data_IF_982622790210
#
_entry.id   IF_982622790210
#
_cell.length_a   1.000
_cell.length_b   1.000
_cell.length_c   1.000
_cell.angle_alpha   90.00
_cell.angle_beta   90.00
_cell.angle_gamma   90.00
#
_symmetry.space_group_name_H-M   'P 1'
#
loop_
_entity.id
_entity.type
_entity.pdbx_description
1 polymer ?
#
# COMPACT_ATOMS: atom_id res chain seq x y z
N UNK A 1 -6.54 -14.95 21.73
CA UNK A 1 -6.06 -13.54 21.48
C UNK A 1 -4.86 -13.92 21.47
N UNK A 2 -3.95 -13.43 20.60
CA UNK A 2 -2.37 -13.77 20.07
C UNK A 2 -1.62 -12.52 21.00
N UNK A 3 -0.61 -12.62 21.36
CA UNK A 3 0.62 -11.51 21.54
C UNK A 3 1.62 -11.97 20.91
N UNK A 4 2.21 -10.77 20.58
CA UNK A 4 3.81 -10.06 20.52
C UNK A 4 4.43 -9.79 22.06
N UNK A 5 5.35 -10.32 22.27
CA UNK A 5 6.36 -9.92 23.38
C UNK A 5 7.23 -9.45 22.53
N UNK A 6 7.69 -8.29 23.77
CA UNK A 6 9.17 -7.32 23.03
C UNK A 6 9.74 -6.86 24.32
N UNK A 7 10.87 -6.57 24.68
CA UNK A 7 11.86 -6.18 25.62
C UNK A 7 12.60 -4.54 25.11
N UNK A 8 13.13 -4.61 26.15
CA UNK A 8 13.58 -2.93 26.00
C UNK A 8 14.47 -2.63 24.36
N UNK A 9 15.44 -3.63 24.08
CA UNK A 9 16.05 -3.95 22.96
C UNK A 9 15.21 -3.94 21.99
N UNK A 10 13.86 -4.67 22.24
CA UNK A 10 13.58 -4.72 20.32
C UNK A 10 12.78 -3.75 20.24
N UNK A 11 12.48 -2.49 21.46
CA UNK A 11 11.72 -1.01 20.85
C UNK A 11 12.96 0.02 20.18
N UNK A 12 13.97 -0.18 20.86
CA UNK A 12 15.23 0.30 20.25
C UNK A 12 15.39 0.02 18.91
N UNK A 13 15.30 -1.06 18.71
CA UNK A 13 15.24 -1.73 17.26
C UNK A 13 14.00 -1.90 16.43
N UNK A 14 13.23 -0.53 15.99
CA UNK A 14 11.56 -0.39 15.47
C UNK A 14 12.28 0.13 14.09
N UNK A 15 11.83 -0.19 13.11
CA UNK A 15 12.22 0.21 11.76
C UNK A 15 10.68 0.67 11.02
N UNK A 16 10.76 0.97 10.05
CA UNK A 16 9.92 0.81 9.21
C UNK A 16 10.20 0.69 7.87
N UNK A 17 9.22 0.07 7.18
CA UNK A 17 9.51 -0.95 5.80
C UNK A 17 8.64 -0.94 4.91
N UNK A 18 8.16 -0.45 3.43
CA UNK A 18 7.62 -0.59 2.76
C UNK A 18 7.76 -2.05 1.60
N UNK A 19 6.41 -2.74 1.49
CA UNK A 19 6.97 -4.34 0.77
C UNK A 19 5.53 -4.44 -0.43
N UNK A 20 6.47 -3.68 -1.55
CA UNK A 20 5.91 -4.47 -2.83
C UNK A 20 5.25 -5.77 -2.82
N UNK A 21 5.91 -6.65 -2.12
CA UNK A 21 4.87 -7.84 -2.66
C UNK A 21 4.05 -8.25 -2.01
N UNK A 22 4.34 -7.74 -0.01
CA UNK A 22 3.16 -7.74 0.42
C UNK A 22 1.53 -7.37 0.07
N UNK A 23 1.63 -5.70 -0.53
CA UNK A 23 0.86 -5.07 -1.32
C UNK A 23 0.45 -5.90 -2.29
N UNK A 24 1.04 -6.34 -3.15
CA UNK A 24 0.64 -7.11 -4.27
C UNK A 24 -0.34 -8.19 -3.95
N UNK A 25 0.27 -8.93 -2.99
CA UNK A 25 -0.86 -10.10 -2.35
C UNK A 25 -2.26 -9.66 -1.64
N UNK A 26 -1.84 -8.84 -0.41
CA UNK A 26 -3.16 -8.10 -0.43
C UNK A 26 -3.81 -7.50 -1.33
N UNK A 27 -3.61 -6.73 -2.40
CA UNK A 27 -4.23 -6.34 -3.49
C UNK A 27 -5.18 -7.55 -4.04
N UNK A 28 -4.53 -9.08 -4.48
CA UNK A 28 -5.43 -9.94 -4.85
C UNK A 28 -6.45 -10.19 -3.77
N UNK A 29 -5.59 -10.56 -2.69
CA UNK A 29 -6.35 -10.61 -1.22
C UNK A 29 -8.02 -9.84 -1.64
N UNK A 30 -7.98 -8.66 -1.88
CA UNK A 30 -8.89 -7.18 -2.15
C UNK A 30 -9.63 -7.60 -3.24
N UNK A 31 -9.19 -8.17 -3.86
CA UNK A 31 -9.88 -8.60 -5.41
C UNK A 31 -11.22 -10.31 -5.24
N UNK A 32 -10.66 -10.88 -4.25
CA UNK A 32 -11.29 -11.78 -4.33
C UNK A 32 -12.11 -11.95 -2.86
N UNK A 33 -12.21 -10.57 -2.26
CA UNK A 33 -12.86 -10.15 -0.85
C UNK A 33 -13.10 -8.83 -0.96
N UNK A 34 -14.40 -8.33 -1.98
CA UNK A 34 -14.06 -6.74 -2.21
C UNK A 34 -15.15 -6.41 -1.06
N UNK A 35 -16.34 -6.96 -0.39
CA UNK A 35 -16.63 -6.71 0.89
C UNK A 35 -15.94 -6.29 2.05
N UNK A 36 -14.66 -6.79 2.35
CA UNK A 36 -13.82 -6.00 3.05
C UNK A 36 -13.18 -5.02 2.79
N UNK A 37 -12.94 -5.10 1.82
CA UNK A 37 -12.07 -3.82 0.99
C UNK A 37 -12.87 -2.56 0.22
N UNK A 38 -13.91 -2.23 0.99
CA UNK A 38 -15.02 -1.20 0.08
C UNK A 38 -14.10 0.19 -0.50
N UNK A 39 -13.00 0.21 0.49
CA UNK A 39 -12.15 1.48 0.20
C UNK A 39 -11.45 1.06 -1.74
N UNK A 40 -11.28 -0.23 -1.80
CA UNK A 40 -10.71 -0.24 -3.23
C UNK A 40 -12.04 -0.69 -4.62
N UNK A 41 -12.84 -0.42 -3.81
CA UNK A 41 -14.09 -0.83 -5.21
C UNK A 41 -14.04 0.34 -6.50
N UNK A 42 -13.84 1.61 -6.15
CA UNK A 42 -13.12 1.63 -7.86
C UNK A 42 -12.26 1.13 -8.31
N UNK A 43 -10.85 0.93 -7.94
CA UNK A 43 -9.58 0.20 -8.68
C UNK A 43 -10.23 -1.42 -8.75
N UNK A 44 -11.17 -1.96 -7.65
CA UNK A 44 -11.31 -3.40 -7.65
C UNK A 44 -12.38 -3.63 -9.09
N UNK A 45 -12.94 -2.35 -9.05
CA UNK A 45 -14.23 -2.39 -10.61
C UNK A 45 -13.47 -2.74 -11.63
N UNK A 46 -11.94 -2.10 -12.00
CA UNK A 46 -11.02 -1.71 -13.54
C UNK A 46 -10.51 -2.90 -13.47
N UNK A 47 -9.98 -3.98 -12.39
CA UNK A 47 -9.03 -5.21 -12.50
C UNK A 47 -9.83 -6.34 -12.74
N UNK A 48 -11.46 -6.55 -13.42
CA UNK A 48 -11.77 -7.65 -13.94
C UNK A 48 -11.48 -8.45 -14.92
N UNK A 49 -10.26 -8.16 -15.56
CA UNK A 49 -9.54 -9.15 -16.70
C UNK A 49 -8.64 -9.75 -15.98
N UNK A 50 -8.42 -9.68 -14.68
CA UNK A 50 -7.31 -10.27 -14.30
C UNK A 50 -7.77 -11.43 -13.11
N UNK A 51 -9.59 -11.44 -13.27
CA UNK A 51 -10.19 -12.72 -12.69
C UNK A 51 -10.66 -13.73 -13.65
N UNK A 52 -10.52 -13.32 -15.27
CA UNK A 52 -10.79 -14.06 -16.09
C UNK A 52 -9.90 -14.88 -16.79
N UNK A 53 -8.53 -14.51 -16.63
CA UNK A 53 -7.54 -15.63 -16.90
C UNK A 53 -7.15 -16.71 -15.58
N UNK A 54 -7.84 -16.36 -14.70
CA UNK A 54 -7.38 -17.15 -13.32
C UNK A 54 -8.75 -18.44 -13.64
N UNK A 55 -8.77 -19.10 -14.89
CA UNK A 55 -9.62 -20.83 -14.85
C UNK A 55 -8.64 -21.25 -14.66
N UNK A 56 -9.06 -22.74 -14.12
CA UNK A 56 -8.38 -24.17 -13.33
C UNK A 56 -7.33 -23.93 -14.34
N UNK A 57 -5.51 -24.19 -13.89
CA UNK A 57 -5.02 -23.94 -14.80
C UNK A 57 -4.03 -22.92 -15.28
N UNK A 58 -4.73 -21.51 -14.89
CA UNK A 58 -4.34 -20.49 -15.79
C UNK A 58 -3.24 -19.95 -15.13
N UNK A 59 -1.94 -18.98 -15.19
CA UNK A 59 -0.73 -18.33 -14.54
C UNK A 59 -0.91 -17.63 -12.94
N UNK A 60 -2.57 -17.07 -13.21
CA UNK A 60 -3.09 -16.64 -11.85
C UNK A 60 -3.42 -17.56 -10.79
N UNK A 61 -3.59 -18.85 -10.99
CA UNK A 61 -4.03 -19.92 -9.95
C UNK A 61 -3.29 -20.14 -8.66
N UNK A 62 -2.29 -19.96 -8.75
CA UNK A 62 -1.15 -20.00 -7.33
C UNK A 62 -1.56 -18.98 -6.50
N UNK A 63 -1.86 -17.48 -7.06
CA UNK A 63 -1.98 -16.13 -6.40
C UNK A 63 -3.87 -16.32 -5.74
N UNK A 64 -4.40 -16.85 -6.55
CA UNK A 64 -6.12 -17.22 -6.22
C UNK A 64 -5.96 -18.24 -5.24
N UNK A 65 -5.44 -19.30 -5.20
CA UNK A 65 -5.29 -20.31 -4.18
C UNK A 65 -4.48 -19.55 -2.75
N UNK A 66 -3.36 -18.63 -2.82
CA UNK A 66 -2.63 -17.72 -1.71
C UNK A 66 -4.38 -16.98 -1.47
N UNK A 67 -4.65 -15.86 -2.52
CA UNK A 67 -5.78 -15.07 -1.68
C UNK A 67 -7.08 -15.61 -1.27
N UNK A 68 -7.66 -16.90 -1.28
CA UNK A 68 -8.38 -17.83 -0.63
C UNK A 68 -7.85 -18.19 0.82
N UNK A 69 -7.04 -18.31 0.74
CA UNK A 69 -6.25 -18.67 2.28
C UNK A 69 -5.22 -17.67 2.81
N UNK A 70 -5.33 -16.28 2.06
CA UNK A 70 -4.30 -15.07 3.06
C UNK A 70 -4.66 -15.04 4.14
N UNK A 71 -4.95 -15.22 5.04
CA UNK A 71 -5.24 -14.88 6.70
C UNK A 71 -4.27 -16.30 7.24
N UNK A 72 -4.07 -17.13 6.70
CA UNK A 72 -3.60 -18.51 7.61
C UNK A 72 -1.97 -18.44 6.55
N UNK A 73 -1.83 -18.13 5.31
CA UNK A 73 -0.74 -18.44 4.72
C UNK A 73 0.29 -16.84 4.26
N UNK A 74 0.05 -16.06 4.22
CA UNK A 74 0.41 -15.17 3.90
C UNK A 74 1.36 -14.29 4.88
N UNK A 75 1.61 -14.65 6.49
CA UNK A 75 2.33 -14.22 7.38
C UNK A 75 3.44 -15.36 7.62
N UNK A 76 2.73 -16.30 7.74
CA UNK A 76 4.31 -17.65 7.45
C UNK A 76 5.13 -17.91 5.74
N UNK A 77 4.43 -17.46 4.64
CA UNK A 77 4.92 -17.24 3.73
C UNK A 77 6.18 -16.45 3.28
N UNK A 78 5.25 -15.31 3.36
CA UNK A 78 5.44 -13.95 2.73
C UNK A 78 6.78 -13.71 3.70
N UNK A 79 7.95 -13.40 2.70
CA UNK A 79 9.11 -12.58 4.25
C UNK A 79 9.01 -11.42 4.61
N UNK A 80 9.41 -11.15 5.65
CA UNK A 80 9.52 -10.14 6.05
C UNK A 80 10.47 -8.82 5.65
N UNK A 81 10.14 -7.85 5.15
CA UNK A 81 11.09 -7.01 4.21
C UNK A 81 12.48 -6.80 4.57
N UNK A 82 13.59 -6.95 4.33
CA UNK A 82 14.56 -6.18 4.98
C UNK A 82 15.34 -4.58 4.83
N UNK A 83 14.75 -4.20 3.88
CA UNK A 83 15.39 -3.07 3.45
C UNK A 83 13.71 -1.80 3.79
N UNK A 84 14.07 -0.73 4.30
CA UNK A 84 12.87 0.39 4.35
C UNK A 84 12.13 0.40 2.96
N UNK A 85 12.38 0.36 1.67
CA UNK A 85 12.10 0.48 0.21
C UNK A 85 12.34 -0.55 -0.43
N UNK A 86 12.47 -1.66 -0.12
CA UNK A 86 12.34 -3.05 -0.89
C UNK A 86 12.04 -2.95 -2.26
N UNK A 87 12.80 -3.39 -2.97
CA UNK A 87 12.26 -3.49 -4.36
C UNK A 87 11.47 -4.54 -4.97
N UNK A 88 10.39 -5.28 -5.67
CA UNK A 88 9.58 -6.29 -5.83
C UNK A 88 10.47 -7.84 -6.23
N UNK A 89 11.42 -7.46 -6.72
CA UNK A 89 12.66 -8.49 -7.32
C UNK A 89 13.70 -8.93 -6.25
N UNK A 90 13.85 -8.56 -5.44
CA UNK A 90 14.73 -8.60 -4.11
C UNK A 90 13.29 -9.29 -3.00
N UNK A 91 12.28 -8.82 -3.04
CA UNK A 91 11.50 -9.82 -2.02
C UNK A 91 11.13 -11.03 -2.76
N UNK A 92 10.76 -10.97 -4.14
CA UNK A 92 10.45 -12.39 -4.57
C UNK A 92 11.98 -13.17 -4.57
N UNK A 93 12.55 -12.71 -4.87
CA UNK A 93 13.85 -13.59 -4.71
C UNK A 93 14.12 -14.20 -3.33
N UNK A 94 14.06 -13.22 -2.19
CA UNK A 94 13.73 -13.72 -0.59
C UNK A 94 12.27 -14.99 -0.33
N UNK A 95 11.65 -14.94 -1.09
CA UNK A 95 10.15 -16.01 -1.17
C UNK A 95 10.70 -17.07 -1.90
N UNK A 96 11.32 -16.89 -3.39
CA UNK A 96 12.20 -18.14 -3.55
C UNK A 96 12.78 -18.45 -2.68
N UNK A 97 14.18 -18.31 -1.77
CA UNK A 97 14.63 -18.79 -0.83
C UNK A 97 14.36 -19.21 0.25
N UNK A 98 13.01 -19.40 0.13
CA UNK A 98 12.09 -19.69 1.48
C UNK A 98 12.43 -21.41 1.63
N UNK A 99 12.78 -21.68 2.96
CA UNK A 99 12.95 -23.51 2.83
C UNK A 99 11.75 -24.34 2.81
N UNK A 100 11.73 -25.58 1.67
CA UNK A 100 10.91 -26.23 1.94
C UNK A 100 10.04 -26.62 2.59
N UNK A 101 10.40 -26.61 3.75
CA UNK A 101 9.74 -27.58 5.45
C UNK A 101 8.98 -26.26 5.51
N UNK A 102 8.98 -24.87 5.99
CA UNK A 102 8.31 -23.55 5.62
C UNK A 102 7.33 -23.36 5.33
N UNK A 103 7.15 -24.09 3.80
CA UNK A 103 6.35 -24.17 2.67
C UNK A 103 5.02 -25.01 2.91
N UNK A 104 5.95 -26.25 3.25
CA UNK A 104 5.29 -27.61 3.42
C UNK A 104 4.02 -26.91 4.83
N UNK A 105 4.84 -26.43 6.25
CA UNK A 105 3.90 -25.96 7.27
C UNK A 105 3.03 -24.75 7.03
N UNK A 106 3.65 -24.23 6.65
CA UNK A 106 2.35 -23.32 5.75
C UNK A 106 0.84 -23.33 4.98
N UNK A 107 1.93 -24.35 4.29
CA UNK A 107 0.38 -25.01 3.65
C UNK A 107 0.01 -26.15 4.51
N UNK A 108 0.15 -26.96 5.21
CA UNK A 108 -0.30 -27.83 6.25
C UNK A 108 -1.10 -27.26 7.31
N UNK A 109 -0.98 -26.30 7.57
CA UNK A 109 -2.16 -25.20 8.54
C UNK A 109 -3.25 -24.68 7.82
N UNK A 110 -3.25 -24.74 6.58
CA UNK A 110 -4.28 -24.31 5.79
C UNK A 110 -5.39 -25.32 5.39
N UNK A 111 -7.02 -25.19 6.44
CA UNK A 111 -8.91 -25.87 5.67
C UNK A 111 -7.72 -26.40 4.85
N UNK A 112 -8.40 -27.87 4.80
CA UNK A 112 -8.93 -28.20 3.45
C UNK A 112 -10.31 -28.28 2.32
N UNK A 113 -10.33 -26.96 2.99
CA UNK A 113 -11.55 -26.75 2.20
C UNK A 113 -11.84 -25.81 1.21
N UNK A 114 -10.87 -25.86 0.39
CA UNK A 114 -10.85 -25.22 -1.02
C UNK A 114 -10.79 -26.25 -2.33
N UNK A 115 -11.38 -26.38 -3.28
CA UNK A 115 -11.62 -27.71 -4.33
C UNK A 115 -10.77 -27.09 -5.50
N UNK A 116 -9.54 -26.33 -5.16
CA UNK A 116 -8.68 -25.63 -6.45
C UNK A 116 -7.46 -26.81 -6.34
N UNK A 117 -7.21 -27.80 -7.40
CA UNK A 117 -6.07 -28.78 -8.07
C UNK A 117 -5.13 -28.80 -7.57
N UNK A 118 -4.35 -27.36 -6.82
CA UNK A 118 -3.20 -26.60 -6.14
C UNK A 118 -3.30 -27.50 -5.15
N UNK A 119 -4.08 -27.86 -4.27
CA UNK A 119 -4.02 -28.10 -2.92
C UNK A 119 -2.79 -29.68 -2.79
N UNK A 120 -3.27 -30.45 -3.78
CA UNK A 120 -2.63 -31.73 -3.71
C UNK A 120 -0.85 -31.77 -4.23
N UNK A 121 -0.67 -30.50 -4.76
CA UNK A 121 0.82 -30.50 -5.20
C UNK A 121 1.89 -29.70 -4.03
N UNK A 122 1.48 -28.73 -3.18
CA UNK A 122 2.30 -29.01 -2.11
C UNK A 122 3.12 -29.73 -1.50
N UNK A 123 2.49 -30.95 -1.44
CA UNK A 123 3.19 -32.13 -0.50
C UNK A 123 4.54 -32.33 -1.55
N UNK A 124 4.29 -32.39 -2.33
CA UNK A 124 5.46 -33.45 -3.48
C UNK A 124 6.57 -32.71 -4.01
N UNK A 125 6.11 -31.71 -4.44
CA UNK A 125 7.19 -30.46 -5.06
C UNK A 125 7.02 -28.96 -4.59
N UNK A 126 7.44 -28.53 -3.36
CA UNK A 126 7.07 -27.42 -2.08
C UNK A 126 7.49 -26.11 -3.54
N UNK A 127 9.04 -26.91 -3.80
CA UNK A 127 9.30 -25.36 -4.47
C UNK A 127 9.01 -24.85 -5.83
N UNK A 128 8.58 -25.85 -7.03
CA UNK A 128 8.02 -25.75 -8.06
C UNK A 128 6.66 -24.58 -7.64
N UNK A 129 5.82 -25.40 -6.25
CA UNK A 129 5.11 -24.27 -5.96
C UNK A 129 5.10 -22.71 -6.14
N UNK A 130 6.21 -22.94 -4.97
CA UNK A 130 6.98 -21.52 -4.84
C UNK A 130 7.39 -20.61 -5.75
N UNK A 131 7.91 -21.11 -7.05
CA UNK A 131 7.68 -21.15 -8.33
C UNK A 131 7.14 -20.35 -9.20
N UNK A 132 6.01 -21.54 -9.06
CA UNK A 132 4.75 -20.60 -9.34
C UNK A 132 3.76 -19.73 -9.30
N UNK A 133 4.36 -19.63 -7.62
CA UNK A 133 3.45 -18.22 -6.52
C UNK A 133 4.31 -17.28 -6.83
N UNK A 134 5.31 -17.43 -7.01
CA UNK A 134 6.56 -15.95 -7.53
C UNK A 134 6.50 -15.33 -8.57
N UNK A 135 6.31 -16.27 -10.05
CA UNK A 135 5.88 -15.75 -11.36
C UNK A 135 4.51 -15.49 -11.66
N UNK A 136 3.29 -16.01 -10.69
CA UNK A 136 2.39 -15.75 -10.00
C UNK A 136 1.88 -14.08 -10.02
N UNK A 137 2.39 -13.67 -8.47
CA UNK A 137 2.45 -12.65 -7.64
C UNK A 137 3.35 -11.57 -9.18
N UNK A 138 4.44 -11.67 -9.67
CA UNK A 138 5.29 -10.97 -10.43
C UNK A 138 4.58 -10.22 -11.39
N UNK A 139 3.48 -11.07 -11.98
CA UNK A 139 2.56 -11.12 -13.29
C UNK A 139 1.71 -9.94 -12.33
N UNK A 140 0.99 -10.35 -11.75
CA UNK A 140 -0.05 -9.12 -10.78
C UNK A 140 0.44 -8.01 -9.95
N UNK A 141 1.85 -7.82 -9.84
CA UNK A 141 2.11 -6.91 -9.91
C UNK A 141 2.46 -6.02 -10.73
N UNK A 142 2.89 -6.43 -12.09
CA UNK A 142 3.32 -5.93 -13.21
C UNK A 142 1.74 -5.52 -13.80
N UNK A 143 0.50 -6.25 -14.04
CA UNK A 143 -0.93 -6.01 -14.22
C UNK A 143 -1.59 -4.99 -13.55
N UNK A 144 -1.66 -5.09 -11.99
CA UNK A 144 -2.57 -4.58 -11.34
C UNK A 144 -2.79 -3.85 -9.90
N UNK A 145 -0.89 -3.37 -9.98
CA UNK A 145 -0.30 -2.86 -8.76
C UNK A 145 0.64 -2.24 -9.12
N UNK A 146 1.86 -2.14 -10.26
CA UNK A 146 2.99 -1.29 -10.85
C UNK A 146 2.21 0.09 -11.12
N UNK A 147 1.21 0.21 -12.06
CA UNK A 147 0.21 1.24 -12.76
C UNK A 147 0.14 2.10 -11.70
N UNK A 148 -0.40 1.74 -10.15
CA UNK A 148 -0.86 2.72 -9.23
C UNK A 148 0.47 2.79 -8.19
N UNK A 149 1.42 2.11 -8.29
CA UNK A 149 2.27 1.81 -7.31
C UNK A 149 2.98 3.15 -6.69
N UNK A 150 3.43 4.40 -7.35
CA UNK A 150 3.66 5.61 -7.03
C UNK A 150 2.73 6.18 -5.92
N UNK A 151 1.34 5.97 -6.54
CA UNK A 151 0.45 6.67 -5.42
C UNK A 151 -0.21 6.05 -4.25
N UNK A 152 -0.01 4.14 -4.03
CA UNK A 152 0.24 4.17 -3.10
C UNK A 152 1.84 3.99 -2.05
N UNK A 153 2.91 3.74 -3.02
CA UNK A 153 3.82 4.69 -2.18
C UNK A 153 3.55 6.01 -1.58
N UNK A 154 3.10 6.69 -1.87
CA UNK A 154 2.84 7.82 -1.24
C UNK A 154 2.05 7.93 -0.24
N UNK A 155 1.05 7.36 -0.35
CA UNK A 155 0.16 7.51 0.80
C UNK A 155 1.16 6.47 1.82
N UNK A 156 1.43 5.10 1.74
CA UNK A 156 2.88 4.40 2.26
C UNK A 156 3.60 5.45 3.29
N UNK A 157 4.27 6.28 2.61
CA UNK A 157 5.33 7.08 3.13
C UNK A 157 4.80 8.12 3.75
N UNK A 158 3.48 8.49 3.72
CA UNK A 158 2.83 9.56 4.24
C UNK A 158 2.63 9.01 5.58
N UNK A 159 2.14 8.03 6.11
CA UNK A 159 1.97 7.10 7.08
C UNK A 159 2.53 6.61 8.00
N UNK A 160 4.41 6.25 7.42
CA UNK A 160 5.55 6.12 7.93
C UNK A 160 5.85 7.74 8.51
N UNK A 161 5.84 8.74 8.02
CA UNK A 161 5.94 10.46 8.20
C UNK A 161 5.46 10.83 9.40
N UNK A 162 4.04 10.18 9.44
CA UNK A 162 3.39 10.81 10.29
C UNK A 162 3.50 10.11 12.00
N UNK A 163 3.82 8.34 11.95
CA UNK A 163 4.58 7.56 12.73
C UNK A 163 5.20 7.81 13.46
N UNK A 164 5.93 8.55 12.37
CA UNK A 164 8.03 9.10 12.81
C UNK A 164 7.90 10.36 13.84
N UNK A 165 6.89 11.10 13.16
CA UNK A 165 6.17 12.73 14.11
C UNK A 165 5.63 12.00 15.67
N UNK A 166 4.81 11.09 15.35
CA UNK A 166 4.11 10.37 16.66
C UNK A 166 5.24 10.12 17.35
N UNK A 167 6.19 9.50 16.97
CA UNK A 167 7.37 8.80 17.72
C UNK A 167 8.15 9.76 18.29
N UNK A 168 8.75 10.86 17.82
CA UNK A 168 9.12 12.38 18.18
C UNK A 168 8.48 12.76 19.23
N UNK A 169 7.44 12.89 19.28
CA UNK A 169 6.45 13.80 20.34
C UNK A 169 6.13 12.63 21.25
N UNK A 170 5.15 11.43 20.94
CA UNK A 170 4.55 10.78 22.46
C UNK A 170 5.05 9.66 22.88
N UNK A 171 6.37 8.71 21.73
CA UNK A 171 6.95 7.93 22.01
C UNK A 171 6.45 6.81 21.47
N UNK A 172 7.42 5.58 21.69
CA UNK A 172 6.63 4.54 20.70
C UNK A 172 5.37 3.81 21.24
N UNK A 173 5.16 3.99 22.37
CA UNK A 173 4.54 3.38 22.98
C UNK A 173 2.76 3.92 22.11
N UNK A 174 2.79 5.11 21.98
CA UNK A 174 1.23 5.60 21.28
C UNK A 174 1.94 5.18 20.00
N UNK A 175 3.00 5.16 19.74
CA UNK A 175 2.97 4.48 17.82
C UNK A 175 2.68 3.45 17.97
N UNK A 176 2.82 2.22 18.63
CA UNK A 176 2.29 1.29 18.62
C UNK A 176 0.85 0.94 19.03
N UNK A 177 0.63 1.80 19.90
CA UNK A 177 -1.33 2.14 20.18
C UNK A 177 -2.00 1.97 18.60
N UNK A 178 -1.33 3.16 18.41
CA UNK A 178 -2.29 3.91 17.55
C UNK A 178 -2.27 2.61 15.65
N UNK A 179 -1.44 2.30 15.95
CA UNK A 179 -1.30 1.39 14.29
C UNK A 179 -2.63 0.60 14.01
N UNK A 180 -3.65 0.35 15.10
CA UNK A 180 -4.69 -0.32 14.80
C UNK A 180 -5.30 -0.39 16.11
N UNK A 181 -7.05 -0.05 16.04
CA UNK A 181 -7.84 -0.17 17.04
C UNK A 181 -8.42 -1.47 18.02
N UNK A 182 -7.98 -2.94 17.40
CA UNK A 182 -7.74 -4.10 17.63
C UNK A 182 -6.50 -4.20 18.02
N UNK A 183 -5.92 -3.34 17.77
CA UNK A 183 -4.34 -3.48 18.67
C UNK A 183 -3.85 -3.23 20.28
N UNK A 184 -4.24 -3.86 21.01
CA UNK A 184 -3.65 -3.28 22.26
C UNK A 184 -2.46 -3.77 23.31
N UNK A 185 -1.62 -2.96 23.72
CA UNK A 185 -0.77 -3.09 24.59
C UNK A 185 -0.91 -3.53 25.92
N UNK A 186 -0.20 -4.10 26.44
CA UNK A 186 -0.12 -4.62 27.88
C UNK A 186 1.30 -4.71 28.64
N UNK A 187 2.02 -3.68 29.02
CA UNK A 187 3.03 -3.95 29.84
C UNK A 187 3.95 -3.88 28.43
N UNK A 188 5.04 -5.29 28.48
CA UNK A 188 5.77 -5.26 27.20
C UNK A 188 5.01 -6.44 26.19
N UNK A 189 3.82 -6.72 26.49
CA UNK A 189 3.09 -7.03 24.96
C UNK A 189 1.87 -6.30 24.21
N UNK A 190 1.78 -6.55 22.98
CA UNK A 190 0.63 -6.06 21.93
C UNK A 190 -0.36 -7.29 21.97
N UNK A 191 -1.35 -7.13 21.89
CA UNK A 191 -2.51 -8.39 21.80
C UNK A 191 -3.20 -8.26 20.81
N UNK A 192 -4.01 -8.93 19.93
CA UNK A 192 -4.75 -8.81 18.89
C UNK A 192 -4.89 -9.91 18.66
N UNK A 193 -6.96 -10.15 17.97
CA UNK A 193 -7.21 -11.33 17.71
C UNK A 193 -6.40 -11.83 16.50
N UNK A 194 -5.96 -10.49 16.36
CA UNK A 194 -5.20 -11.09 14.33
C UNK A 194 -3.61 -11.62 14.72
N UNK A 195 -3.25 -11.61 15.72
CA UNK A 195 -1.94 -12.08 16.09
C UNK A 195 -2.02 -13.28 16.26
N UNK A 196 -0.80 -14.31 16.03
CA UNK A 196 -0.72 -15.94 16.37
C UNK A 196 -0.71 -15.94 17.74
N UNK A 197 -1.53 -17.28 17.83
CA UNK A 197 -2.38 -17.62 18.96
C UNK A 197 -1.09 -18.07 20.23
N UNK A 198 -0.11 -18.91 19.77
CA UNK A 198 0.80 -18.81 20.80
C UNK A 198 1.82 -18.02 20.85
N UNK A 199 1.75 -16.53 20.38
CA UNK A 199 2.89 -15.79 20.76
C UNK A 199 3.72 -15.78 20.32
N UNK A 200 4.14 -14.63 20.46
CA UNK A 200 5.91 -14.58 19.37
C UNK A 200 6.55 -13.25 20.10
N UNK A 201 7.39 -14.15 20.45
CA UNK A 201 8.84 -13.48 21.10
C UNK A 201 9.80 -12.60 20.10
N UNK A 202 9.88 -11.66 20.51
CA UNK A 202 10.99 -10.87 19.20
C UNK A 202 12.72 -11.18 19.80
N UNK A 203 12.71 -11.00 21.16
CA UNK A 203 14.11 -11.79 21.40
C UNK A 203 15.37 -11.16 20.85
N UNK A 204 14.78 -9.85 21.27
CA UNK A 204 15.56 -9.21 21.13
C UNK A 204 15.91 -8.25 19.82
N UNK A 205 15.54 -9.06 18.85
CA UNK A 205 15.58 -8.64 17.10
C UNK A 205 15.27 -7.12 16.99
N UNK A 206 14.16 -6.83 17.31
CA UNK A 206 13.77 -5.56 16.62
C UNK A 206 11.97 -6.20 16.19
N UNK A 207 11.34 -4.94 15.46
CA UNK A 207 10.31 -4.92 14.89
C UNK A 207 10.65 -4.08 13.89
N UNK A 208 9.91 -5.18 12.46
CA UNK A 208 9.67 -3.78 11.55
C UNK A 208 8.24 -3.51 11.32
N UNK A 209 7.66 -2.42 11.16
CA UNK A 209 6.65 -1.89 10.98
C UNK A 209 6.31 -2.06 9.40
N UNK A 210 5.25 -2.37 9.18
CA UNK A 210 5.12 -2.26 7.77
C UNK A 210 3.33 -1.96 7.36
N UNK A 211 3.50 -0.24 6.78
CA UNK A 211 2.05 0.03 6.37
C UNK A 211 1.80 -0.64 5.07
N UNK A 212 0.50 -0.85 4.77
CA UNK A 212 -0.43 -1.36 4.16
C UNK A 212 -1.41 -0.99 3.42
N UNK A 213 -1.43 -0.57 2.11
CA UNK A 213 -2.58 -0.03 1.67
C UNK A 213 -3.81 -0.79 1.01
N UNK A 214 -3.73 -2.39 1.05
CA UNK A 214 -4.41 -3.45 1.23
C UNK A 214 -4.97 -4.18 2.73
N UNK A 215 -4.20 -3.83 4.20
CA UNK A 215 -4.46 -4.62 4.76
C UNK A 215 -5.67 -4.55 5.52
N UNK A 216 -6.54 -4.94 6.15
CA UNK A 216 -7.83 -4.98 6.86
C UNK A 216 -8.24 -5.19 8.23
N UNK A 217 -6.38 -5.44 8.92
CA UNK A 217 -5.75 -5.93 9.99
C UNK A 217 -4.34 -6.48 10.21
N UNK A 218 -3.92 -6.09 11.27
CA UNK A 218 -2.70 -6.41 11.72
C UNK A 218 -2.35 -7.78 11.41
N UNK A 219 -1.08 -7.88 10.92
CA UNK A 219 -0.52 -9.58 10.33
C UNK A 219 0.91 -9.29 10.59
N UNK A 220 1.43 -10.95 11.19
CA UNK A 220 3.10 -10.85 11.73
C UNK A 220 3.36 -11.41 10.33
N UNK A 221 4.68 -11.01 9.79
CA UNK A 221 5.83 -11.92 8.71
C UNK A 221 6.80 -12.06 9.53
N UNK A 222 6.70 -13.50 9.79
CA UNK A 222 7.77 -14.11 10.51
C UNK A 222 9.01 -13.62 9.96
N UNK A 223 9.73 -13.10 10.67
CA UNK A 223 11.14 -12.73 10.24
C UNK A 223 11.93 -14.25 10.25
N UNK A 224 13.28 -14.19 9.45
CA UNK A 224 13.93 -15.19 9.17
C UNK A 224 15.30 -14.87 10.03
N UNK A 225 16.41 -15.89 10.25
CA UNK A 225 17.93 -15.77 10.94
C UNK A 225 18.42 -14.31 10.27
N UNK A 226 18.83 -13.45 11.60
CA UNK A 226 19.21 -12.43 10.85
C UNK A 226 18.16 -11.25 10.83
N UNK A 227 16.71 -11.27 10.44
CA UNK A 227 15.30 -10.27 9.80
C UNK A 227 15.12 -10.36 10.74
N UNK A 228 14.53 -9.00 11.49
CA UNK A 228 13.34 -9.17 12.51
C UNK A 228 12.29 -9.70 11.88
N UNK A 229 10.97 -10.17 12.74
CA UNK A 229 9.43 -10.10 12.06
C UNK A 229 9.32 -8.46 11.73
N UNK A 230 7.89 -8.82 10.82
CA UNK A 230 7.38 -7.65 10.60
C UNK A 230 6.11 -7.91 10.90
N UNK A 231 5.68 -6.63 11.65
CA UNK A 231 4.01 -6.55 11.61
C UNK A 231 2.97 -5.43 10.77
N UNK A 232 2.80 -5.79 10.04
CA UNK A 232 1.52 -5.15 8.91
C UNK A 232 0.86 -4.86 9.67
N UNK A 233 0.40 -3.56 8.99
CA UNK A 233 -0.80 -2.63 9.64
C UNK A 233 -1.68 -1.59 8.45
N UNK A 234 -2.96 -1.64 8.70
CA UNK A 234 -3.76 -0.21 7.78
C UNK A 234 -2.86 0.59 7.32
N UNK A 235 -2.72 1.41 6.91
CA UNK A 235 -2.30 2.44 6.34
C UNK A 235 -3.59 3.80 6.41
N UNK A 236 -3.07 5.00 6.97
CA UNK A 236 -3.94 5.77 7.05
C UNK A 236 -4.73 6.92 5.83
N UNK A 237 -6.14 7.00 6.04
CA UNK A 237 -5.64 7.65 4.37
C UNK A 237 -6.10 7.71 3.50
N UNK A 238 -6.35 6.12 3.44
CA UNK A 238 -6.83 5.26 2.48
C UNK A 238 -8.08 5.82 1.48
N UNK A 239 -8.71 6.43 1.83
CA UNK A 239 -9.97 7.27 1.17
C UNK A 239 -9.64 7.78 -0.18
N UNK A 240 -8.22 8.62 0.35
CA UNK A 240 -7.99 9.57 -0.78
C UNK A 240 -7.17 8.38 -2.15
N UNK A 241 -6.70 7.47 -2.13
CA UNK A 241 -5.85 6.70 -3.02
C UNK A 241 -6.34 6.17 -4.29
N UNK A 242 -8.19 6.30 -4.08
CA UNK A 242 -8.29 6.08 -5.56
C UNK A 242 -9.66 6.99 -5.94
N UNK A 243 -9.45 8.50 -5.47
CA UNK A 243 -10.11 9.40 -5.78
C UNK A 243 -9.15 9.88 -6.74
N UNK A 244 -9.75 10.38 -8.05
CA UNK A 244 -8.89 11.12 -8.71
C UNK A 244 -8.90 12.32 -8.05
N UNK A 245 -7.50 12.18 -8.48
CA UNK A 245 -7.15 13.28 -8.14
C UNK A 245 -6.67 13.55 -10.05
N UNK A 246 -7.51 14.27 -10.43
CA UNK A 246 -7.51 14.85 -11.30
C UNK A 246 -6.24 15.77 -11.15
N UNK A 247 -4.78 14.94 -11.94
CA UNK A 247 -3.46 15.18 -11.90
C UNK A 247 -3.42 16.71 -11.40
N UNK A 248 -2.81 16.76 -10.24
CA UNK A 248 -2.44 17.72 -9.83
C UNK A 248 -1.98 19.12 -11.04
N UNK A 249 -1.22 17.60 -11.45
CA UNK A 249 0.38 18.98 -12.21
C UNK A 249 -1.18 18.66 -13.61
N UNK A 250 -1.64 18.02 -14.45
CA UNK A 250 -2.80 18.00 -15.21
C UNK A 250 -3.59 19.39 -14.99
N UNK A 251 -4.25 19.38 -13.67
CA UNK A 251 -5.39 20.49 -13.43
C UNK A 251 -4.53 21.83 -13.53
N UNK A 252 -3.25 21.78 -12.71
CA UNK A 252 -2.49 23.21 -12.97
C UNK A 252 -1.72 23.68 -14.32
N UNK A 253 -1.48 22.22 -15.41
CA UNK A 253 -1.35 22.82 -16.19
C UNK A 253 -2.38 23.00 -17.20
N UNK A 254 -4.03 22.28 -17.32
CA UNK A 254 -4.70 22.76 -18.21
C UNK A 254 -5.30 23.97 -17.39
N UNK A 255 -4.93 24.88 -16.29
CA UNK A 255 -5.45 26.11 -15.78
C UNK A 255 -4.98 26.67 -15.90
N UNK A 256 -2.61 26.65 -16.25
CA UNK A 256 -2.67 27.82 -16.44
C UNK A 256 -2.77 27.64 -18.07
N UNK A 257 -2.83 27.22 -18.84
CA UNK A 257 -3.23 27.22 -20.22
C UNK A 257 -4.82 27.44 -20.70
N UNK A 258 -5.29 27.94 -19.94
CA UNK A 258 -6.78 28.70 -19.43
C UNK A 258 -6.49 29.95 -19.53
N UNK A 259 -5.24 30.15 -18.44
CA UNK A 259 -5.04 31.66 -18.61
C UNK A 259 -4.21 32.63 -19.05
N UNK A 260 -3.76 31.90 -20.83
CA UNK A 260 -3.50 32.55 -21.60
C UNK A 260 -3.99 34.21 -22.09
N UNK A 261 -5.58 34.21 -21.81
CA UNK A 261 -6.40 35.43 -21.54
C UNK A 261 -6.99 35.92 -19.71
N UNK A 262 -7.14 37.20 -19.97
CA UNK A 262 -7.51 37.21 -18.41
C UNK A 262 -8.85 36.51 -18.14
N UNK A 263 -8.33 36.10 -16.97
CA UNK A 263 -9.99 34.90 -16.84
C UNK A 263 -10.52 34.94 -15.19
N UNK A 264 -11.62 35.12 -14.66
CA UNK A 264 -12.01 35.31 -14.06
C UNK A 264 -11.84 33.68 -13.19
N UNK A 265 -11.94 33.17 -11.68
CA UNK A 265 -12.12 31.92 -10.99
C UNK A 265 -13.33 31.55 -12.14
N UNK A 266 -14.55 31.68 -11.76
CA UNK A 266 -15.53 31.12 -12.79
C UNK A 266 -15.45 30.40 -13.85
N UNK A 267 -15.12 31.59 -14.58
CA UNK A 267 -14.65 31.34 -15.91
C UNK A 267 -13.71 30.24 -16.52
N UNK A 268 -12.70 30.03 -15.62
CA UNK A 268 -11.64 29.10 -15.51
C UNK A 268 -12.63 27.74 -14.49
N UNK A 269 -13.73 27.91 -13.40
CA UNK A 269 -14.04 26.72 -13.23
C UNK A 269 -14.98 26.05 -14.10
N UNK A 270 -15.52 26.53 -15.10
CA UNK A 270 -16.03 26.50 -16.18
C UNK A 270 -15.55 25.96 -17.11
N UNK A 271 -14.74 26.44 -17.36
CA UNK A 271 -13.44 26.27 -18.52
C UNK A 271 -12.95 24.61 -18.25
N UNK A 272 -12.36 24.47 -17.04
CA UNK A 272 -11.79 23.52 -16.59
C UNK A 272 -12.47 21.97 -15.96
N UNK A 273 -13.27 22.61 -15.80
CA UNK A 273 -14.32 21.42 -15.07
C UNK A 273 -14.47 21.41 -13.65
N UNK A 274 -13.42 22.38 -12.89
CA UNK A 274 -13.33 22.18 -11.58
C UNK A 274 -14.16 22.57 -11.13
N UNK A 275 -14.26 22.43 -9.56
CA UNK A 275 -14.83 23.25 -8.56
C UNK A 275 -13.83 24.57 -8.07
N UNK A 276 -14.89 25.52 -8.06
CA UNK A 276 -14.16 26.74 -7.42
C UNK A 276 -13.53 26.76 -6.54
N UNK A 277 -13.73 26.01 -5.42
CA UNK A 277 -12.81 25.52 -4.24
C UNK A 277 -11.19 25.24 -4.97
N UNK A 278 -11.19 24.37 -5.47
CA UNK A 278 -10.23 23.55 -6.22
C UNK A 278 -9.34 24.58 -6.94
N UNK A 279 -10.05 25.65 -7.97
CA UNK A 279 -9.52 26.96 -8.73
C UNK A 279 -8.60 27.41 -8.39
N UNK A 280 -9.33 27.62 -7.10
CA UNK A 280 -8.98 28.88 -6.38
C UNK A 280 -7.64 28.98 -5.46
N UNK A 281 -7.76 27.20 -4.90
CA UNK A 281 -6.26 26.56 -4.47
C UNK A 281 -5.05 26.37 -5.52
N UNK A 282 -5.32 26.12 -6.62
CA UNK A 282 -4.42 26.03 -7.69
C UNK A 282 -3.76 27.30 -8.07
N UNK A 283 -4.73 27.98 -8.35
CA UNK A 283 -4.63 29.77 -8.55
C UNK A 283 -3.49 30.15 -7.43
N UNK A 284 -3.70 29.92 -6.08
CA UNK A 284 -2.73 30.49 -5.35
C UNK A 284 -1.39 29.87 -5.44
N UNK A 285 -1.17 28.56 -5.79
CA UNK A 285 0.06 27.45 -6.00
C UNK A 285 0.55 28.70 -7.29
N UNK A 286 -0.34 28.52 -8.37
CA UNK A 286 0.46 28.79 -9.81
C UNK A 286 1.35 30.61 -9.67
N UNK A 287 0.64 31.57 -8.85
CA UNK A 287 0.53 32.69 -8.38
C UNK A 287 1.89 32.51 -7.42
N UNK A 288 2.06 31.86 -6.30
CA UNK A 288 2.74 31.61 -5.33
C UNK A 288 4.28 30.73 -6.34
N UNK A 289 4.23 30.05 -7.07
CA UNK A 289 5.12 30.15 -8.34
C UNK A 289 5.50 31.16 -9.41
N UNK A 290 4.75 32.22 -9.05
CA UNK A 290 5.10 33.32 -9.99
C UNK A 290 4.76 32.52 -11.81
N UNK A 291 4.09 32.07 -11.94
CA UNK A 291 3.33 31.57 -13.29
C UNK A 291 2.06 32.23 -13.64
N UNK A 292 1.30 32.47 -12.60
CA UNK A 292 -0.34 33.51 -12.80
C UNK A 292 0.51 34.78 -12.29
N UNK A 293 -0.40 35.58 -12.65
CA UNK A 293 -0.44 36.99 -11.91
C UNK A 293 -2.10 37.29 -11.51
N UNK A 294 -2.37 37.94 -10.40
CA UNK A 294 -3.74 38.46 -10.32
C UNK A 294 -4.17 39.52 -10.73
N UNK A 295 -5.02 40.54 -11.23
CA UNK A 295 -5.49 41.85 -11.20
C UNK A 295 -6.92 41.99 -10.88
N UNK A 296 -6.74 42.99 -10.25
CA UNK A 296 -8.15 42.86 -9.69
C UNK A 296 -8.81 44.08 -10.58
N UNK A 297 -9.99 44.21 -11.14
CA UNK A 297 -10.53 44.82 -12.08
C UNK A 297 -11.85 45.15 -11.40
N UNK A 298 -12.75 45.91 -11.13
CA UNK A 298 -13.85 46.29 -10.32
C UNK A 298 -13.78 44.99 -9.21
N UNK A 299 -14.73 44.69 -9.26
CA UNK A 299 -15.00 44.00 -7.99
C UNK A 299 -14.39 42.45 -8.40
N UNK A 300 -13.99 42.27 -9.33
CA UNK A 300 -13.34 40.67 -9.73
C UNK A 300 -11.98 40.88 -10.12
N UNK A 301 -11.37 39.68 -9.52
CA UNK A 301 -9.72 39.71 -9.90
C UNK A 301 -9.68 38.38 -11.25
N UNK A 302 -8.90 38.82 -12.29
CA UNK A 302 -8.75 38.52 -13.57
C UNK A 302 -7.32 37.87 -13.45
N UNK A 303 -6.97 36.46 -13.91
CA UNK A 303 -5.71 35.89 -13.64
C UNK A 303 -5.40 35.47 -14.76
N UNK A 304 -3.83 36.09 -15.05
CA UNK A 304 -3.35 35.94 -16.27
C UNK A 304 -2.01 35.36 -16.63
N UNK A 305 -1.50 34.33 -17.34
CA UNK A 305 -0.15 33.85 -17.30
C UNK A 305 0.63 34.97 -17.40
N UNK A 306 1.87 34.56 -16.55
CA UNK A 306 3.32 35.74 -16.63
C UNK A 306 3.68 35.03 -17.94
N UNK A 307 4.98 35.62 -18.26
CA UNK A 307 5.86 35.22 -19.09
C UNK A 307 6.47 34.39 -18.81
N UNK A 308 6.73 33.69 -17.52
CA UNK A 308 7.16 32.44 -17.41
C UNK A 308 6.33 31.36 -17.34
N UNK A 309 5.21 31.34 -17.22
CA UNK A 309 3.67 30.76 -16.87
C UNK A 309 3.74 30.23 -18.92
N UNK A 310 3.85 31.26 -19.22
CA UNK A 310 3.71 31.65 -20.94
C UNK A 310 4.97 30.61 -21.64
N UNK A 311 6.05 30.60 -20.88
CA UNK A 311 7.30 29.87 -21.50
C UNK A 311 7.23 28.52 -21.36
N UNK A 312 6.61 28.33 -19.79
CA UNK A 312 6.36 27.07 -19.60
C UNK A 312 5.40 26.11 -20.65
N UNK A 313 4.32 26.43 -20.74
CA UNK A 313 3.63 25.81 -21.90
C UNK A 313 3.82 25.91 -23.16
N UNK A 314 4.66 26.54 -23.41
CA UNK A 314 5.35 26.09 -24.94
C UNK A 314 6.59 25.27 -24.99
N UNK A 315 7.10 24.67 -24.12
CA UNK A 315 7.93 23.78 -24.13
C UNK A 315 7.38 22.54 -23.56
N UNK A 316 5.99 22.63 -22.74
CA UNK A 316 5.47 21.42 -22.42
C UNK A 316 5.10 20.38 -23.87
#
# INVERSE_FOLDING_TARGET
MGELRFGAHDLGNLRFAISPLWETAAAARAVTDPGRHVVHLPWIRRAPALRQDGGPGGRTAPLAALADRFDLVAGPLLPAPRCPLAEIEEELSALLATPPERIRDALAAAPRHASTGFERRPAEDPERVLAELAEALHSWWEAAVRPHWPRIRAVLEADIAHRTRLLAEDGIHEVLSSLHPALHRDGDRLRSPDLPADGEDLGGTGLTLTPSAFADRCRVLTGRRGTPPALVYPARALGLLWERRENTDDALARLLACTGSPSTTTQLAARTGLSLGAVSQHLAVLRDAGLVAGHRYRREVHYTATDLGTALLTRA
#
